data_IF_386342078860
#
_entry.id   IF_386342078860
#
_cell.length_a   1.000
_cell.length_b   1.000
_cell.length_c   1.000
_cell.angle_alpha   90.00
_cell.angle_beta   90.00
_cell.angle_gamma   90.00
#
_symmetry.space_group_name_H-M   'P 1'
#
loop_
_entity.id
_entity.type
_entity.pdbx_description
1 polymer ?
#
# COMPACT_ATOMS: atom_id res chain seq x y z
N UNK A 1 -1.38 -9.59 1.27
CA UNK A 1 -0.42 -8.95 2.00
C UNK A 1 0.60 -9.07 2.62
N UNK A 2 2.19 -8.88 2.12
CA UNK A 2 3.07 -9.33 2.91
C UNK A 2 4.40 -7.81 3.59
N UNK A 3 4.62 -7.91 4.42
CA UNK A 3 5.76 -7.28 5.09
C UNK A 3 7.01 -7.69 4.98
N UNK A 4 7.79 -7.11 4.23
CA UNK A 4 9.74 -7.13 4.56
C UNK A 4 9.54 -6.01 5.25
N UNK A 5 10.18 -6.47 6.36
CA UNK A 5 10.99 -5.06 7.42
C UNK A 5 12.44 -5.14 7.05
N UNK A 6 13.11 -6.07 5.98
CA UNK A 6 14.93 -5.85 5.58
C UNK A 6 14.84 -4.92 4.39
N UNK A 7 13.88 -5.24 3.27
CA UNK A 7 13.83 -4.62 2.25
C UNK A 7 13.36 -3.12 2.47
N UNK A 8 12.39 -3.26 3.87
CA UNK A 8 11.45 -1.77 3.94
C UNK A 8 10.15 -1.48 2.90
N UNK A 9 9.62 -2.88 2.54
CA UNK A 9 8.69 -2.78 1.48
C UNK A 9 7.55 -3.62 1.88
N UNK A 10 6.35 -2.84 1.70
CA UNK A 10 5.16 -4.08 1.74
C UNK A 10 4.65 -3.97 0.49
N UNK A 11 3.82 -5.04 0.52
CA UNK A 11 3.34 -5.52 -0.93
C UNK A 11 2.07 -5.99 -0.54
N UNK A 12 0.68 -5.46 -2.06
CA UNK A 12 0.00 -6.00 -2.27
C UNK A 12 -0.44 -6.50 -3.52
N UNK A 13 -1.18 -8.05 -3.29
CA UNK A 13 -1.43 -8.64 -5.12
C UNK A 13 -2.67 -8.33 -4.55
N UNK A 14 -3.27 -8.67 -5.57
CA UNK A 14 -5.01 -8.74 -5.49
C UNK A 14 -5.48 -9.25 -6.52
N UNK A 15 -6.58 -9.78 -6.88
CA UNK A 15 -7.48 -10.76 -7.98
C UNK A 15 -8.75 -10.35 -7.99
N UNK A 16 -9.18 -9.73 -9.48
CA UNK A 16 -10.47 -10.14 -9.53
C UNK A 16 -11.12 -11.01 -10.64
N UNK A 17 -12.04 -11.50 -10.20
CA UNK A 17 -12.34 -13.07 -10.27
C UNK A 17 -11.29 -14.09 -11.16
N UNK A 18 -10.36 -13.93 -9.89
CA UNK A 18 -8.98 -15.02 -10.09
C UNK A 18 -7.65 -14.45 -10.96
N UNK A 19 -8.30 -13.64 -11.86
CA UNK A 19 -7.16 -12.74 -12.54
C UNK A 19 -6.32 -11.85 -11.70
N UNK A 20 -4.95 -11.74 -11.93
CA UNK A 20 -4.45 -10.87 -11.08
C UNK A 20 -4.80 -9.43 -11.68
N UNK A 21 -4.49 -8.07 -11.16
CA UNK A 21 -4.92 -7.02 -11.66
C UNK A 21 -3.09 -6.30 -11.73
N UNK A 22 -3.25 -5.08 -12.40
CA UNK A 22 -2.04 -4.47 -12.52
C UNK A 22 -1.40 -4.03 -11.41
N UNK A 23 0.14 -4.26 -11.58
CA UNK A 23 0.25 -2.82 -10.07
C UNK A 23 -0.23 -1.38 -9.94
N UNK A 24 -0.35 -1.11 -10.77
CA UNK A 24 -0.66 0.34 -10.45
C UNK A 24 -1.87 0.73 -10.63
N UNK A 25 -2.54 -0.53 -10.17
CA UNK A 25 -4.34 -0.28 -10.02
C UNK A 25 -4.12 -0.21 -8.22
N UNK A 26 -2.90 -0.27 -7.33
CA UNK A 26 -3.32 -0.06 -5.76
C UNK A 26 -2.22 1.25 -6.07
N UNK A 27 -2.93 1.98 -5.01
CA UNK A 27 -2.45 3.56 -4.19
C UNK A 27 -2.42 3.72 -2.81
N UNK A 28 -1.45 3.63 -2.68
CA UNK A 28 -1.16 4.12 -1.06
C UNK A 28 -1.46 5.72 -0.59
N UNK A 29 -2.16 4.93 0.40
CA UNK A 29 -3.05 6.41 1.17
C UNK A 29 -2.24 7.00 2.42
N UNK A 30 -1.59 7.76 2.46
CA UNK A 30 -1.48 8.38 4.18
C UNK A 30 -2.19 9.48 4.41
N UNK A 31 -2.76 10.17 5.62
CA UNK A 31 -3.69 11.23 5.72
C UNK A 31 -4.33 11.58 5.03
N UNK A 32 -4.80 10.71 4.15
CA UNK A 32 -6.17 11.47 3.26
C UNK A 32 -5.50 11.40 1.95
N UNK A 33 -3.72 10.99 1.57
CA UNK A 33 -3.07 12.11 0.72
C UNK A 33 -2.11 10.60 -0.27
N UNK A 34 -2.62 10.71 -1.41
CA UNK A 34 -2.03 9.77 -2.42
C UNK A 34 -0.41 9.82 -1.74
N UNK A 35 0.28 8.61 -1.46
CA UNK A 35 1.75 8.85 -1.72
C UNK A 35 2.55 8.09 -2.07
N UNK A 36 2.17 6.37 -2.78
CA UNK A 36 2.69 5.77 -3.60
C UNK A 36 1.41 5.29 -4.24
N UNK A 37 1.72 4.76 -5.80
CA UNK A 37 1.40 4.19 -7.08
C UNK A 37 2.16 3.00 -7.27
N UNK A 38 1.68 1.63 -6.70
CA UNK A 38 1.95 0.52 -7.29
C UNK A 38 1.72 -0.39 -6.47
N UNK A 39 2.00 -1.82 -6.10
CA UNK A 39 0.90 -3.00 -5.67
C UNK A 39 2.48 -3.44 -4.49
N UNK A 40 3.69 -2.81 -4.43
CA UNK A 40 4.61 -2.37 -3.67
C UNK A 40 5.36 -0.82 -3.46
N UNK A 41 4.80 -0.77 -1.92
CA UNK A 41 5.38 0.00 -1.13
C UNK A 41 6.52 0.05 -0.73
N UNK A 42 7.56 0.93 -0.69
CA UNK A 42 9.13 1.41 -0.60
C UNK A 42 8.95 2.31 0.78
N UNK A 43 8.22 1.73 1.89
CA UNK A 43 7.92 3.21 2.88
C UNK A 43 8.85 3.34 3.46
N UNK A 44 10.28 2.80 3.43
CA UNK A 44 11.19 4.04 3.93
C UNK A 44 11.86 4.81 3.37
N UNK A 45 11.42 4.59 1.86
CA UNK A 45 11.57 5.94 0.71
C UNK A 45 10.54 6.77 0.11
N UNK A 46 9.52 6.05 0.62
CA UNK A 46 8.45 7.33 0.06
C UNK A 46 8.65 8.14 0.97
N UNK A 47 8.42 9.82 0.86
CA UNK A 47 7.94 10.80 1.80
C UNK A 47 6.42 10.93 2.00
N UNK A 48 5.98 11.69 3.14
CA UNK A 48 4.35 12.04 3.03
C UNK A 48 3.95 10.92 4.05
N UNK A 49 4.72 9.44 4.13
CA UNK A 49 3.87 8.47 5.20
C UNK A 49 3.32 9.41 6.61
N UNK A 50 2.51 9.30 7.18
CA UNK A 50 2.25 9.63 8.28
C UNK A 50 2.56 8.84 9.44
N UNK A 51 1.37 8.21 9.86
CA UNK A 51 1.71 7.39 11.09
C UNK A 51 1.19 6.17 10.53
N UNK A 52 0.43 6.16 9.53
CA UNK A 52 -0.18 4.50 9.13
C UNK A 52 -0.30 4.93 7.40
N UNK A 53 -0.53 3.67 6.97
CA UNK A 53 -0.87 3.49 5.00
C UNK A 53 -1.52 2.58 4.97
N UNK A 54 -2.75 3.25 4.27
CA UNK A 54 -4.03 2.15 3.46
C UNK A 54 -3.94 2.08 1.90
N UNK A 55 -3.59 0.69 1.28
CA UNK A 55 -3.92 0.48 -0.09
C UNK A 55 -5.52 0.72 -0.47
N UNK A 56 -5.84 1.75 -1.53
CA UNK A 56 -6.85 1.65 -2.26
C UNK A 56 -6.61 0.68 -3.51
N UNK A 57 -7.38 -0.28 -3.88
CA UNK A 57 -6.79 -0.78 -5.04
C UNK A 57 -7.80 -1.48 -5.76
N UNK A 58 -8.21 -0.77 -7.16
CA UNK A 58 -9.39 -1.03 -8.23
C UNK A 58 -9.26 -1.67 -9.42
N UNK A 59 -10.14 -2.48 -9.83
CA UNK A 59 -10.05 -3.22 -10.51
C UNK A 59 -11.51 -3.15 -11.34
N UNK A 60 -11.74 -3.96 -12.57
CA UNK A 60 -13.27 -4.08 -12.44
C UNK A 60 -13.95 -4.85 -11.67
N UNK A 61 -13.80 -5.06 -11.23
CA UNK A 61 -14.71 -5.56 -9.49
C UNK A 61 -15.48 -4.48 -9.28
N UNK A 62 -14.78 -3.12 -8.89
CA UNK A 62 -15.03 -2.29 -8.06
C UNK A 62 -13.71 -2.03 -6.77
N UNK A 63 -13.81 -1.38 -6.66
CA UNK A 63 -12.44 -0.71 -5.52
C UNK A 63 -12.61 -1.02 -3.90
N UNK A 64 -11.66 -1.26 -3.74
CA UNK A 64 -11.73 -1.76 -2.11
C UNK A 64 -10.19 -0.89 -1.59
N UNK A 65 -10.35 -1.18 0.09
CA UNK A 65 -9.18 -0.71 0.70
C UNK A 65 -9.19 -1.98 1.59
N UNK A 66 -7.41 -2.22 1.92
CA UNK A 66 -7.05 -3.07 3.21
C UNK A 66 -7.01 -1.41 4.44
N UNK A 67 -6.84 -2.51 5.24
CA UNK A 67 -6.79 -1.96 6.25
C UNK A 67 -5.72 -1.13 6.91
N UNK A 68 -5.85 0.23 7.92
CA UNK A 68 -4.41 0.72 8.20
C UNK A 68 -3.39 -0.14 8.70
N UNK A 69 -1.96 0.07 8.09
CA UNK A 69 -0.69 -0.66 8.38
C UNK A 69 -0.19 0.63 9.13
N UNK A 70 -0.04 0.64 10.19
CA UNK A 70 0.74 1.73 11.51
C UNK A 70 1.57 1.21 11.43
N UNK A 71 2.95 2.43 11.43
CA UNK A 71 4.22 2.31 11.65
C UNK A 71 4.90 2.85 13.05
N UNK A 72 5.42 2.29 13.70
CA UNK A 72 6.06 2.62 14.98
C UNK A 72 7.11 3.55 14.85
N UNK A 73 6.73 5.03 14.46
CA UNK A 73 8.39 5.79 14.97
C UNK A 73 9.06 5.24 16.06
N UNK A 74 10.27 5.12 16.38
CA UNK A 74 10.90 5.05 16.88
C UNK A 74 11.61 6.40 17.00
N UNK A 75 11.37 7.30 17.76
CA UNK A 75 11.80 8.80 18.20
C UNK A 75 13.59 8.43 18.34
N UNK A 76 14.35 9.13 17.97
CA UNK A 76 15.88 9.29 17.99
C UNK A 76 15.83 9.65 19.73
#
# INVERSE_FOLDING_TARGET
MTYDAAAGHIVVTATVAGKPIPDRACVWISDGQTVHTDSTLPYRRVTGIGTYVCAEITGDGGTTYTNPFGFVRREP
#
